data_IF_892116855859
#
_entry.id   IF_892116855859
#
_cell.length_a   1.000
_cell.length_b   1.000
_cell.length_c   1.000
_cell.angle_alpha   90.00
_cell.angle_beta   90.00
_cell.angle_gamma   90.00
#
_symmetry.space_group_name_H-M   'P 1'
#
loop_
_entity.id
_entity.type
_entity.pdbx_description
1 polymer ?
#
# COMPACT_ATOMS: atom_id res chain seq x y z
N UNK A 1 12.44 -41.81 -14.07
CA UNK A 1 11.95 -41.66 -15.58
C UNK A 1 10.67 -40.53 -15.47
N UNK A 2 9.91 -40.92 -14.69
CA UNK A 2 8.68 -39.84 -14.49
C UNK A 2 8.95 -38.60 -13.94
N UNK A 3 9.63 -38.39 -13.13
CA UNK A 3 9.91 -36.95 -12.25
C UNK A 3 10.69 -36.04 -13.20
N UNK A 4 11.43 -36.88 -13.80
CA UNK A 4 12.74 -35.65 -14.88
C UNK A 4 11.31 -35.03 -15.62
N UNK A 5 10.35 -35.61 -16.15
CA UNK A 5 8.99 -35.13 -16.97
C UNK A 5 8.30 -34.14 -16.39
N UNK A 6 8.25 -34.59 -15.15
CA UNK A 6 7.42 -33.33 -14.50
C UNK A 6 8.03 -32.20 -13.89
N UNK A 7 9.65 -32.10 -13.85
CA UNK A 7 10.29 -30.86 -13.69
C UNK A 7 10.27 -30.50 -15.15
N UNK A 8 10.60 -30.91 -16.09
CA UNK A 8 10.56 -30.24 -17.24
C UNK A 8 9.90 -29.65 -17.97
N UNK A 9 8.54 -30.34 -17.57
CA UNK A 9 6.72 -30.01 -17.78
C UNK A 9 6.20 -28.89 -16.62
N UNK A 10 6.90 -28.66 -16.10
CA UNK A 10 6.70 -27.75 -14.62
C UNK A 10 6.21 -26.52 -15.31
N UNK A 11 5.26 -26.06 -14.87
CA UNK A 11 4.07 -24.88 -15.53
C UNK A 11 3.60 -24.34 -14.37
N UNK A 12 3.84 -22.42 -14.80
CA UNK A 12 2.98 -22.11 -13.43
C UNK A 12 1.41 -22.27 -13.75
N UNK A 13 0.87 -22.23 -12.21
CA UNK A 13 -0.38 -22.23 -11.34
C UNK A 13 -0.91 -20.87 -11.61
N UNK A 14 -1.89 -20.75 -12.69
CA UNK A 14 -2.57 -19.71 -12.43
C UNK A 14 -3.74 -19.37 -10.83
N UNK A 15 -2.97 -18.02 -10.63
CA UNK A 15 -4.04 -17.97 -8.93
C UNK A 15 -3.16 -18.26 -8.18
N UNK A 16 -1.92 -19.04 -8.09
CA UNK A 16 -1.27 -19.63 -7.26
C UNK A 16 0.03 -18.46 -7.12
N UNK A 17 0.14 -18.64 -5.31
CA UNK A 17 1.44 -17.22 -5.30
C UNK A 17 2.78 -18.40 -5.38
N UNK A 18 3.73 -17.23 -5.86
CA UNK A 18 4.85 -17.91 -6.14
C UNK A 18 5.82 -18.58 -4.71
N UNK A 19 5.61 -18.75 -4.12
CA UNK A 19 5.98 -19.32 -2.67
C UNK A 19 5.40 -21.14 -2.92
N UNK A 20 4.01 -21.16 -3.47
CA UNK A 20 3.49 -22.40 -3.29
C UNK A 20 4.65 -23.19 -4.46
N UNK A 21 4.50 -22.29 -5.70
CA UNK A 21 5.22 -23.11 -6.83
C UNK A 21 6.54 -23.27 -6.48
N UNK A 22 7.52 -22.71 -5.94
CA UNK A 22 8.75 -22.63 -5.36
C UNK A 22 8.90 -23.87 -4.76
N UNK A 23 8.15 -23.82 -3.57
CA UNK A 23 8.24 -25.15 -2.56
C UNK A 23 7.62 -26.46 -3.62
N UNK A 24 6.49 -26.51 -4.46
CA UNK A 24 6.34 -27.39 -5.33
C UNK A 24 7.38 -28.20 -5.80
N UNK A 25 8.23 -27.13 -6.90
CA UNK A 25 9.38 -27.07 -7.83
C UNK A 25 10.41 -28.02 -6.50
N UNK A 26 10.49 -27.29 -5.57
CA UNK A 26 11.65 -27.92 -4.60
C UNK A 26 11.68 -29.48 -4.16
N UNK A 27 10.23 -29.78 -4.05
CA UNK A 27 9.85 -30.90 -3.84
C UNK A 27 10.00 -31.67 -5.14
N UNK A 28 9.73 -31.42 -6.22
CA UNK A 28 10.08 -32.42 -7.15
C UNK A 28 11.66 -32.79 -7.39
N UNK A 29 12.37 -31.76 -7.22
CA UNK A 29 14.48 -32.10 -7.37
C UNK A 29 14.27 -32.48 -5.86
N UNK A 30 13.78 -32.40 -5.13
CA UNK A 30 14.82 -33.24 -3.85
C UNK A 30 13.81 -34.75 -4.08
N UNK A 31 13.21 -34.96 -5.24
CA UNK A 31 12.84 -36.55 -5.29
C UNK A 31 13.72 -37.05 -6.47
N UNK A 32 14.34 -36.01 -7.08
CA UNK A 32 14.74 -36.55 -8.66
C UNK A 32 16.48 -37.27 -7.71
N UNK A 33 16.71 -38.65 -8.57
CA UNK A 33 18.07 -38.83 -8.08
C UNK A 33 19.06 -37.60 -8.90
N UNK A 34 20.02 -37.63 -7.89
CA UNK A 34 20.81 -36.55 -7.74
C UNK A 34 21.98 -36.18 -9.00
N UNK A 35 21.90 -37.09 -10.16
CA UNK A 35 22.95 -37.29 -10.91
C UNK A 35 21.94 -37.51 -12.71
N UNK A 36 20.62 -37.16 -12.48
CA UNK A 36 19.77 -37.14 -13.37
C UNK A 36 19.84 -35.80 -14.48
N UNK A 37 20.05 -34.69 -13.98
CA UNK A 37 19.82 -33.00 -14.29
C UNK A 37 21.02 -32.35 -13.45
N UNK A 38 21.35 -31.77 -14.47
CA UNK A 38 22.16 -30.15 -14.23
C UNK A 38 21.35 -29.20 -13.51
N UNK A 39 22.34 -28.71 -12.33
CA UNK A 39 21.65 -27.71 -11.59
C UNK A 39 21.01 -26.36 -12.19
N UNK A 40 22.12 -26.18 -13.56
CA UNK A 40 22.03 -24.94 -14.31
C UNK A 40 19.96 -25.46 -15.20
N UNK A 41 20.25 -26.22 -15.51
CA UNK A 41 18.76 -26.79 -16.12
C UNK A 41 17.42 -26.96 -15.01
N UNK A 42 17.73 -27.19 -13.99
CA UNK A 42 16.54 -27.09 -13.17
C UNK A 42 16.09 -25.62 -13.00
N UNK A 43 17.22 -25.12 -12.70
CA UNK A 43 16.85 -23.19 -12.71
C UNK A 43 16.13 -22.93 -13.99
N UNK A 44 16.79 -23.26 -15.11
CA UNK A 44 16.13 -22.75 -16.32
C UNK A 44 15.00 -23.35 -16.80
N UNK A 45 13.98 -24.31 -15.57
CA UNK A 45 12.99 -24.59 -15.93
C UNK A 45 11.98 -23.83 -14.61
N UNK A 46 12.74 -23.91 -13.61
CA UNK A 46 11.85 -23.17 -12.31
C UNK A 46 11.50 -21.82 -13.46
N UNK A 47 12.96 -20.85 -14.00
CA UNK A 47 12.72 -19.52 -14.34
C UNK A 47 11.64 -19.25 -15.43
N UNK A 48 11.54 -20.27 -16.36
CA UNK A 48 10.59 -20.60 -17.62
C UNK A 48 9.21 -20.10 -16.54
N UNK A 49 9.20 -20.92 -15.93
CA UNK A 49 7.83 -21.25 -15.11
C UNK A 49 7.16 -19.69 -14.59
N UNK A 50 7.98 -18.51 -14.17
CA UNK A 50 7.59 -17.25 -13.53
C UNK A 50 6.85 -16.78 -14.76
N UNK A 51 6.36 -16.09 -14.41
CA UNK A 51 5.90 -15.03 -15.21
C UNK A 51 6.57 -13.54 -15.14
N UNK A 52 6.19 -12.60 -16.34
CA UNK A 52 7.20 -11.26 -16.26
C UNK A 52 7.08 -10.77 -14.84
N UNK A 53 6.90 -10.59 -13.67
CA UNK A 53 6.78 -9.62 -12.68
C UNK A 53 7.77 -10.41 -11.97
N UNK A 54 7.74 -11.62 -11.61
CA UNK A 54 8.92 -12.37 -10.61
C UNK A 54 9.92 -12.76 -11.87
N UNK A 55 9.96 -12.89 -13.14
CA UNK A 55 11.18 -13.09 -13.63
C UNK A 55 11.73 -12.01 -13.11
N UNK A 56 11.32 -10.28 -13.73
CA UNK A 56 11.84 -8.95 -13.52
C UNK A 56 12.61 -8.99 -11.81
N UNK A 57 11.97 -9.48 -10.67
CA UNK A 57 12.13 -9.46 -9.44
C UNK A 57 13.51 -10.04 -9.55
N UNK A 58 13.50 -11.50 -9.66
CA UNK A 58 14.63 -12.34 -9.85
C UNK A 58 15.81 -12.06 -10.27
N UNK A 59 15.84 -11.34 -11.43
CA UNK A 59 16.45 -11.15 -12.05
C UNK A 59 17.23 -9.93 -11.24
N UNK A 60 16.62 -8.97 -10.35
CA UNK A 60 17.09 -7.70 -9.84
C UNK A 60 18.33 -8.32 -8.57
N UNK A 61 17.76 -9.33 -8.10
CA UNK A 61 18.13 -9.98 -6.68
C UNK A 61 19.83 -9.87 -6.53
N UNK A 62 20.37 -10.19 -8.34
CA UNK A 62 22.18 -10.09 -8.00
C UNK A 62 22.15 -9.45 -9.55
N UNK A 63 23.37 -8.62 -9.40
CA UNK A 63 23.81 -8.20 -10.60
C UNK A 63 24.16 -9.52 -11.47
N UNK A 64 23.82 -9.14 -13.22
CA UNK A 64 23.77 -10.15 -14.16
C UNK A 64 22.57 -10.71 -14.57
N UNK A 65 21.87 -10.69 -13.33
CA UNK A 65 20.44 -11.63 -13.11
C UNK A 65 20.62 -13.57 -12.75
N UNK A 66 19.82 -13.75 -12.00
CA UNK A 66 19.84 -14.81 -10.96
C UNK A 66 20.01 -16.05 -11.85
N UNK A 67 19.93 -16.29 -13.71
CA UNK A 67 20.39 -17.02 -14.40
C UNK A 67 22.11 -17.23 -14.39
N UNK A 68 22.69 -16.08 -14.08
CA UNK A 68 24.11 -16.11 -13.96
C UNK A 68 24.48 -16.80 -12.41
N UNK A 69 23.86 -16.98 -11.54
CA UNK A 69 23.81 -17.98 -10.28
C UNK A 69 24.31 -19.16 -10.30
N UNK A 70 25.29 -19.73 -9.59
CA UNK A 70 25.34 -20.89 -8.98
C UNK A 70 24.35 -21.72 -8.76
N UNK A 71 23.24 -22.59 -8.83
CA UNK A 71 21.89 -22.84 -8.28
C UNK A 71 21.74 -22.71 -6.90
N UNK A 72 22.99 -23.41 -5.98
CA UNK A 72 22.89 -22.90 -4.63
C UNK A 72 22.64 -21.56 -4.19
N UNK A 73 23.35 -20.49 -4.86
CA UNK A 73 23.45 -19.36 -4.47
C UNK A 73 21.59 -18.71 -5.03
N UNK A 74 21.17 -19.10 -6.87
CA UNK A 74 20.39 -19.02 -6.48
C UNK A 74 18.72 -19.64 -5.88
N UNK A 75 18.57 -20.62 -5.57
CA UNK A 75 17.71 -21.25 -4.65
C UNK A 75 17.88 -20.31 -3.70
N UNK A 76 19.03 -19.95 -2.37
CA UNK A 76 18.76 -19.19 -1.25
C UNK A 76 17.95 -17.60 -1.68
N UNK A 77 18.76 -17.77 -2.78
CA UNK A 77 17.73 -15.33 -3.38
C UNK A 77 16.22 -16.03 -3.86
N UNK A 78 16.34 -17.08 -4.50
CA UNK A 78 14.59 -17.95 -4.67
C UNK A 78 14.28 -17.79 -3.62
N UNK A 79 14.45 -18.29 -1.98
CA UNK A 79 14.31 -18.67 -0.50
C UNK A 79 13.60 -17.73 -0.21
N UNK A 80 14.46 -16.61 -0.28
CA UNK A 80 14.72 -15.58 0.59
C UNK A 80 12.80 -14.69 -0.14
N UNK A 81 12.95 -14.55 -1.58
CA UNK A 81 12.06 -13.86 -2.53
C UNK A 81 10.47 -14.52 -2.35
N UNK A 82 11.01 -15.72 -1.99
CA UNK A 82 9.50 -16.37 -1.54
C UNK A 82 9.05 -16.25 -0.03
N UNK A 83 9.88 -16.58 0.41
CA UNK A 83 9.73 -15.68 1.95
C UNK A 83 9.20 -14.87 2.11
N UNK A 84 9.60 -13.80 1.38
CA UNK A 84 8.81 -12.48 1.26
C UNK A 84 7.25 -12.52 1.07
N UNK A 85 7.18 -13.31 -0.45
CA UNK A 85 5.79 -13.46 -0.75
C UNK A 85 5.07 -14.02 -0.09
N UNK A 86 5.76 -15.22 0.69
CA UNK A 86 4.76 -16.04 2.04
C UNK A 86 4.27 -15.15 3.25
N UNK A 87 5.42 -14.41 3.49
CA UNK A 87 4.68 -13.63 4.39
C UNK A 87 3.86 -12.37 4.05
N UNK A 88 3.58 -11.91 3.43
CA UNK A 88 2.46 -10.76 2.56
C UNK A 88 1.08 -11.53 2.46
N UNK A 89 1.11 -12.87 2.11
CA UNK A 89 -0.06 -14.05 2.10
C UNK A 89 -0.50 -13.97 3.70
N UNK A 90 0.41 -14.65 4.28
CA UNK A 90 0.46 -14.88 5.94
C UNK A 90 -0.07 -13.91 6.38
N UNK A 91 0.37 -12.63 5.70
CA UNK A 91 -0.25 -11.55 6.93
C UNK A 91 -1.36 -11.06 6.00
N UNK A 92 -1.82 -11.30 5.38
CA UNK A 92 -3.14 -11.07 4.85
C UNK A 92 -4.39 -12.07 5.26
N UNK A 93 -3.95 -13.23 5.70
CA UNK A 93 -4.73 -14.05 6.03
C UNK A 93 -4.95 -14.03 7.72
N UNK A 94 -3.69 -12.99 8.26
CA UNK A 94 -4.03 -12.94 9.54
C UNK A 94 -4.30 -11.38 10.10
N UNK A 95 -4.14 -10.46 9.01
CA UNK A 95 -4.78 -8.87 8.78
C UNK A 95 -6.45 -8.64 8.38
N UNK A 96 -6.66 -9.58 8.22
CA UNK A 96 -8.39 -9.42 8.42
C UNK A 96 -9.04 -9.83 9.26
N UNK A 97 -8.71 -9.43 10.32
CA UNK A 97 -9.61 -8.14 11.16
C UNK A 97 -9.28 -7.29 11.44
N UNK A 98 -7.61 -6.69 11.46
CA UNK A 98 -7.63 -5.54 11.74
C UNK A 98 -7.39 -4.15 10.79
N UNK A 99 -7.43 -4.51 9.29
CA UNK A 99 -7.59 -3.41 8.18
C UNK A 99 -9.30 -3.05 7.67
N UNK A 100 -10.08 -4.21 8.11
CA UNK A 100 -11.24 -3.93 7.93
C UNK A 100 -11.75 -3.86 8.89
N UNK A 101 -10.87 -3.29 9.87
CA UNK A 101 -11.82 -2.51 11.05
C UNK A 101 -10.97 -1.41 11.37
N UNK A 102 -11.15 -0.51 10.48
CA UNK A 102 -11.54 0.45 10.31
C UNK A 102 -13.31 0.53 10.47
N UNK A 103 -13.74 0.28 11.66
CA UNK A 103 -15.28 0.31 11.85
C UNK A 103 -16.20 1.35 10.93
N UNK A 104 -17.33 1.11 10.71
CA UNK A 104 -17.88 2.28 10.48
C UNK A 104 -18.10 2.99 11.37
N UNK A 105 -17.63 2.90 12.74
CA UNK A 105 -18.55 3.42 13.68
C UNK A 105 -17.08 4.72 13.97
N UNK A 106 -15.52 4.30 13.09
CA UNK A 106 -14.37 5.38 13.06
C UNK A 106 -14.54 6.18 12.28
N UNK A 107 -15.26 6.38 11.11
CA UNK A 107 -16.03 6.83 9.94
C UNK A 107 -16.80 7.63 10.29
N UNK A 108 -18.11 7.75 11.24
CA UNK A 108 -19.22 8.05 11.49
C UNK A 108 -18.50 8.95 12.27
N UNK A 109 -17.80 8.46 13.50
CA UNK A 109 -17.09 9.45 14.30
C UNK A 109 -16.02 10.74 13.80
N UNK A 110 -15.35 10.13 12.60
CA UNK A 110 -14.49 11.79 12.11
C UNK A 110 -15.24 12.08 11.50
N UNK A 111 -16.26 11.90 10.66
CA UNK A 111 -17.44 12.62 10.02
C UNK A 111 -18.41 13.42 11.04
N UNK A 112 -18.59 12.59 12.17
CA UNK A 112 -19.00 13.81 13.24
C UNK A 112 -18.15 14.85 13.99
N UNK A 113 -17.31 14.69 14.21
CA UNK A 113 -16.19 14.99 14.69
C UNK A 113 -15.96 16.65 13.57
N UNK A 114 -15.98 16.29 12.35
CA UNK A 114 -15.92 17.00 11.16
C UNK A 114 -17.08 18.09 11.15
N UNK A 115 -18.59 17.68 11.14
CA UNK A 115 -19.72 18.29 10.86
C UNK A 115 -19.77 19.12 12.21
N UNK A 116 -18.80 19.20 13.62
CA UNK A 116 -19.07 19.95 14.69
C UNK A 116 -18.00 20.75 14.61
N UNK A 117 -17.06 20.47 13.67
CA UNK A 117 -15.86 21.28 13.53
C UNK A 117 -16.52 22.95 12.34
N UNK A 118 -17.17 21.84 11.28
CA UNK A 118 -18.21 23.15 10.44
C UNK A 118 -19.16 24.09 11.24
N UNK A 119 -20.23 23.26 12.08
CA UNK A 119 -20.68 23.55 13.32
C UNK A 119 -20.45 25.11 14.17
N UNK A 120 -19.34 24.34 14.56
CA UNK A 120 -18.37 25.42 15.42
C UNK A 120 -17.75 26.81 14.59
N UNK A 121 -17.17 26.58 13.45
CA UNK A 121 -16.87 27.67 12.45
C UNK A 121 -17.80 28.68 11.98
N UNK A 122 -18.99 27.98 11.46
CA UNK A 122 -20.44 28.43 11.37
C UNK A 122 -21.26 29.66 11.89
N UNK A 123 -20.94 29.16 13.70
CA UNK A 123 -21.13 29.75 14.60
C UNK A 123 -20.44 31.08 15.24
N UNK A 124 -19.55 30.81 14.91
CA UNK A 124 -17.98 31.91 15.37
C UNK A 124 -18.32 32.84 13.99
N UNK A 125 -18.68 32.51 12.51
CA UNK A 125 -18.28 33.57 11.98
C UNK A 125 -19.78 34.21 11.64
N UNK A 126 -20.82 33.81 11.99
CA UNK A 126 -22.42 34.58 12.65
C UNK A 126 -22.42 35.44 13.62
N UNK A 127 -21.52 35.09 14.80
CA UNK A 127 -21.60 36.23 15.85
C UNK A 127 -20.23 36.93 15.61
N UNK A 128 -19.27 36.50 14.83
CA UNK A 128 -18.16 38.02 14.23
C UNK A 128 -19.25 39.01 13.81
N UNK A 129 -19.97 38.21 12.14
CA UNK A 129 -20.88 39.20 11.86
C UNK A 129 -21.36 40.17 12.49
N UNK A 130 -22.33 39.50 13.53
CA UNK A 130 -23.17 40.67 14.65
C UNK A 130 -22.24 41.45 15.23
N UNK A 131 -21.08 41.08 15.88
CA UNK A 131 -20.10 41.86 16.31
C UNK A 131 -19.81 43.58 15.73
N UNK A 132 -19.52 43.03 14.38
CA UNK A 132 -19.19 44.29 13.22
C UNK A 132 -20.40 44.95 13.08
N UNK A 133 -20.99 44.33 13.05
CA UNK A 133 -23.07 45.17 12.72
C UNK A 133 -23.17 45.87 13.20
N UNK A 134 -22.77 46.01 14.54
CA UNK A 134 -23.28 47.05 16.18
C UNK A 134 -22.57 47.41 16.45
N UNK A 135 -22.14 48.83 16.21
CA UNK A 135 -21.69 50.18 16.99
C UNK A 135 -21.07 50.94 16.18
N UNK A 136 -21.64 52.39 15.50
CA UNK A 136 -22.03 53.21 16.27
C UNK A 136 -23.09 54.00 16.09
N UNK A 137 -24.40 53.89 16.77
CA UNK A 137 -25.46 54.88 16.76
C UNK A 137 -24.25 55.83 17.56
N UNK A 138 -24.63 57.26 16.62
CA UNK A 138 -23.66 58.67 16.83
C UNK A 138 -24.46 59.62 17.74
N UNK A 139 -24.39 59.39 18.91
CA UNK A 139 -24.43 60.42 20.08
C UNK A 139 -24.44 61.76 19.49
N UNK A 140 -25.26 62.59 19.56
CA UNK A 140 -25.56 63.98 19.31
C UNK A 140 -24.82 64.78 20.42
N UNK A 141 -23.82 65.34 19.99
CA UNK A 141 -23.17 65.97 21.21
C UNK A 141 -23.80 67.63 20.93
N UNK A 142 -24.63 68.05 21.88
CA UNK A 142 -25.29 69.58 21.67
C UNK A 142 -24.22 70.27 22.11
N UNK A 143 -23.41 70.87 21.10
CA UNK A 143 -23.14 72.35 20.57
C UNK A 143 -24.01 73.68 21.42
N UNK A 144 -23.67 74.23 21.89
CA UNK A 144 -24.72 75.55 22.71
C UNK A 144 -23.85 76.92 22.45
N UNK A 145 -24.13 77.46 21.31
CA UNK A 145 -24.38 78.74 21.15
C UNK A 145 -23.32 79.52 19.87
N UNK A 146 -23.26 80.30 18.83
CA UNK A 146 -24.35 81.44 19.26
C UNK A 146 -24.34 82.08 18.11
N UNK A 147 -25.90 82.31 16.96
CA UNK A 147 -25.90 83.16 16.14
C UNK A 147 -25.28 84.46 16.31
N UNK A 148 -24.50 85.60 15.03
CA UNK A 148 -25.45 85.77 13.68
C UNK A 148 -24.31 86.38 13.12
N UNK A 149 -24.71 87.02 12.03
CA UNK A 149 -24.67 87.02 10.57
C UNK A 149 -23.90 87.71 9.54
N UNK A 150 -23.65 87.46 8.37
CA UNK A 150 -23.60 88.67 7.25
C UNK A 150 -22.29 89.48 6.95
N UNK A 151 -21.52 89.76 6.16
CA UNK A 151 -21.66 90.59 5.25
C UNK A 151 -21.17 90.24 3.71
N UNK A 152 -21.77 90.88 2.98
CA UNK A 152 -21.12 91.08 1.70
C UNK A 152 -20.60 90.32 0.74
#
# INVERSE_FOLDING_TARGET
MMLIYSIQGFKRLEGVPIHEMWQRFQKLVLQCPTHELSNHILLQYFNRSLDSVNKGVANQLVPGGIMQQPYEVASQLLDGMTMINRAWYTCEDQVYPLTFRMTKEQIEKDQERDQNMAKMMTQLDILAKNMMGSGLKSVNVVGVGRANPEEA
#
